data_IF_912347770753
#
_entry.id   IF_912347770753
#
_cell.length_a   1.000
_cell.length_b   1.000
_cell.length_c   1.000
_cell.angle_alpha   90.00
_cell.angle_beta   90.00
_cell.angle_gamma   90.00
#
_symmetry.space_group_name_H-M   'P 1'
#
loop_
_entity.id
_entity.type
_entity.pdbx_description
1 polymer ?
#
# COMPACT_ATOMS: atom_id res chain seq x y z
N UNK A 1 4.79 0.57 -21.95
CA UNK A 1 5.50 -0.07 -20.66
C UNK A 1 5.22 1.01 -19.80
N UNK A 2 4.60 0.33 -18.45
CA UNK A 2 4.46 1.07 -17.26
C UNK A 2 5.62 1.48 -16.90
N UNK A 3 5.88 2.76 -16.35
CA UNK A 3 6.91 3.14 -15.13
C UNK A 3 6.66 3.18 -14.05
N UNK A 4 7.54 3.36 -13.30
CA UNK A 4 7.29 3.76 -11.73
C UNK A 4 6.57 4.58 -11.08
N UNK A 5 6.46 5.59 -11.83
CA UNK A 5 5.47 6.55 -11.69
C UNK A 5 3.92 6.11 -11.62
N UNK A 6 3.45 5.20 -12.60
CA UNK A 6 2.50 4.32 -12.81
C UNK A 6 1.84 3.80 -11.91
N UNK A 7 2.49 2.96 -11.24
CA UNK A 7 2.30 1.98 -10.11
C UNK A 7 3.03 2.32 -8.26
N UNK A 8 2.91 3.96 -8.34
CA UNK A 8 3.32 4.13 -6.77
C UNK A 8 2.03 5.30 -6.99
N UNK A 9 1.91 5.37 -5.74
CA UNK A 9 0.50 5.86 -5.18
C UNK A 9 1.47 7.44 -4.40
N UNK A 10 0.83 8.70 -4.89
CA UNK A 10 1.09 9.89 -4.85
C UNK A 10 0.42 10.30 -3.40
N UNK A 11 -1.38 9.91 -3.28
CA UNK A 11 -1.34 10.75 -2.67
C UNK A 11 -1.81 12.31 -2.97
N UNK A 12 -1.62 13.31 -2.17
CA UNK A 12 -1.63 14.94 -2.36
C UNK A 12 -0.19 14.95 -2.54
N UNK A 13 0.75 14.48 -2.63
CA UNK A 13 2.10 14.73 -2.66
C UNK A 13 2.76 14.20 -3.93
N UNK A 14 3.57 14.99 -4.85
CA UNK A 14 4.41 15.55 -5.76
C UNK A 14 5.41 14.15 -5.91
N UNK A 15 5.61 13.64 -4.78
CA UNK A 15 6.51 12.45 -5.01
C UNK A 15 5.45 11.12 -4.71
N UNK A 16 5.90 10.09 -4.40
CA UNK A 16 5.60 8.45 -4.61
C UNK A 16 5.60 8.34 -3.11
N UNK A 17 4.78 7.81 -2.47
CA UNK A 17 4.82 6.91 -0.88
C UNK A 17 5.69 6.52 -0.67
N UNK A 18 6.24 5.21 -2.16
CA UNK A 18 6.88 3.72 -1.51
C UNK A 18 8.42 4.82 -1.54
N UNK A 19 9.22 5.51 -2.24
CA UNK A 19 10.16 6.02 -1.74
C UNK A 19 10.41 6.64 -0.39
N UNK A 20 9.37 7.39 0.11
CA UNK A 20 9.37 7.83 1.17
C UNK A 20 8.96 6.87 2.65
N UNK A 21 8.09 5.87 2.18
CA UNK A 21 8.05 4.49 2.83
C UNK A 21 10.01 3.78 3.58
N UNK A 22 10.18 3.32 1.89
CA UNK A 22 11.62 3.26 2.56
C UNK A 22 12.38 3.85 3.69
N UNK A 23 12.73 5.04 3.26
CA UNK A 23 13.52 5.85 4.11
C UNK A 23 12.90 5.94 5.14
N UNK A 24 11.40 5.77 5.80
CA UNK A 24 10.97 5.78 6.81
C UNK A 24 11.45 4.56 7.84
N UNK A 25 10.91 3.36 7.03
CA UNK A 25 10.63 2.07 7.72
C UNK A 25 12.01 1.27 7.53
N UNK A 26 13.03 1.76 6.37
CA UNK A 26 13.85 0.90 5.56
C UNK A 26 13.23 -0.20 4.43
N UNK A 27 14.01 -0.89 3.69
CA UNK A 27 13.65 -1.95 2.46
C UNK A 27 12.63 -3.13 3.23
N UNK A 28 11.79 -3.37 2.21
CA UNK A 28 10.73 -4.39 2.41
C UNK A 28 11.29 -5.70 2.60
N UNK A 29 11.67 -6.63 3.48
CA UNK A 29 11.95 -7.72 3.15
C UNK A 29 10.90 -9.28 3.14
N UNK A 30 11.00 -10.25 3.19
CA UNK A 30 10.40 -11.47 2.53
C UNK A 30 9.08 -11.54 3.68
N UNK A 31 8.17 -11.07 2.59
CA UNK A 31 6.51 -11.14 3.39
C UNK A 31 6.07 -10.06 3.87
N UNK A 32 6.92 -9.14 3.65
CA UNK A 32 6.66 -7.39 4.18
C UNK A 32 5.81 -6.81 3.03
N UNK A 33 5.17 -5.96 3.19
CA UNK A 33 4.08 -4.80 2.54
C UNK A 33 4.07 -3.29 3.03
N UNK A 34 4.34 -2.66 2.75
CA UNK A 34 3.61 -1.08 2.65
C UNK A 34 2.15 -1.08 2.58
N UNK A 35 1.31 -1.53 3.98
CA UNK A 35 0.26 -1.13 3.94
C UNK A 35 -0.50 -0.17 4.38
N UNK A 36 -1.81 0.83 4.23
CA UNK A 36 -2.35 1.87 4.81
C UNK A 36 -3.12 1.04 5.87
N UNK A 37 -3.23 1.82 6.87
CA UNK A 37 -3.93 1.62 8.46
C UNK A 37 -4.56 2.92 8.86
N UNK A 38 -6.04 3.48 8.71
CA UNK A 38 -6.74 2.56 8.22
C UNK A 38 -6.79 1.45 6.92
N UNK A 39 -7.18 0.62 6.62
CA UNK A 39 -7.59 0.14 5.31
C UNK A 39 -8.25 1.06 4.40
N UNK A 40 -8.16 1.43 3.15
CA UNK A 40 -8.57 1.88 2.18
C UNK A 40 -10.13 1.73 2.00
N UNK A 41 -10.43 0.48 1.94
CA UNK A 41 -11.62 -0.01 1.46
C UNK A 41 -12.39 0.27 2.99
N UNK A 42 -11.82 0.49 4.37
CA UNK A 42 -12.97 1.08 5.47
C UNK A 42 -12.67 2.11 5.30
N UNK A 43 -12.20 3.03 4.24
CA UNK A 43 -12.58 4.69 4.50
C UNK A 43 -11.52 5.42 4.87
N UNK A 44 -10.06 4.45 4.74
CA UNK A 44 -8.67 4.88 5.06
C UNK A 44 -8.34 6.06 3.38
N UNK A 45 -7.83 7.20 4.07
CA UNK A 45 -7.07 7.73 3.40
C UNK A 45 -5.84 7.65 2.69
N UNK A 46 -5.14 7.81 1.14
CA UNK A 46 -4.55 7.59 0.73
C UNK A 46 -3.22 9.15 1.11
N UNK A 47 -2.73 8.85 2.43
CA UNK A 47 -1.99 9.58 3.00
C UNK A 47 -0.49 8.67 3.27
N UNK A 48 0.60 9.70 3.68
CA UNK A 48 1.63 8.75 3.99
C UNK A 48 2.11 8.28 5.76
N UNK A 49 1.25 9.09 6.03
CA UNK A 49 1.13 9.28 7.76
C UNK A 49 0.17 7.67 7.91
N UNK A 50 -0.45 7.41 7.26
CA UNK A 50 -1.30 6.03 7.43
C UNK A 50 -0.32 4.81 6.88
N UNK A 51 0.37 5.21 6.35
CA UNK A 51 1.49 4.26 5.37
C UNK A 51 2.37 2.93 6.96
N UNK A 52 2.18 1.91 6.70
CA UNK A 52 2.63 1.13 8.15
C UNK A 52 3.81 -0.12 7.17
N UNK A 53 4.20 -0.63 7.30
CA UNK A 53 5.17 -1.37 7.48
C UNK A 53 4.60 -3.12 8.35
N UNK A 54 4.35 -4.31 7.24
CA UNK A 54 2.86 -4.63 8.08
C UNK A 54 3.42 -6.35 7.26
N UNK A 55 3.48 -7.47 8.12
CA UNK A 55 3.22 -8.78 7.51
C UNK A 55 2.46 -8.81 6.21
N UNK A 56 2.66 -9.12 5.32
CA UNK A 56 1.78 -9.49 3.55
C UNK A 56 0.57 -10.48 4.00
N UNK A 57 0.64 -11.53 4.54
CA UNK A 57 -0.17 -12.44 4.82
C UNK A 57 -1.48 -11.90 5.76
N UNK A 58 -0.81 -11.71 7.09
CA UNK A 58 -2.00 -11.36 8.01
C UNK A 58 -2.58 -10.17 7.04
N UNK A 59 -2.18 -9.07 6.71
CA UNK A 59 -2.61 -8.13 6.12
C UNK A 59 -3.32 -8.44 4.96
N UNK A 60 -3.67 -9.38 4.19
CA UNK A 60 -3.81 -9.25 3.15
C UNK A 60 -5.26 -10.33 3.66
N UNK A 61 -4.92 -11.26 4.70
CA UNK A 61 -6.21 -11.79 5.26
C UNK A 61 -7.12 -11.20 5.88
N UNK A 62 -6.86 -10.22 6.30
CA UNK A 62 -8.07 -8.77 6.85
C UNK A 62 -8.68 -8.11 5.90
N UNK A 63 -7.96 -8.10 4.75
CA UNK A 63 -8.80 -7.39 3.74
C UNK A 63 -9.52 -8.24 3.08
N UNK A 64 -9.18 -9.30 2.85
CA UNK A 64 -10.51 -10.50 2.54
C UNK A 64 -11.17 -10.77 3.28
N UNK A 65 -11.06 -10.50 4.45
CA UNK A 65 -12.77 -10.47 5.55
C UNK A 65 -13.61 -9.24 5.05
N UNK A 66 -13.14 -8.11 4.61
CA UNK A 66 -13.54 -7.02 4.35
C UNK A 66 -14.46 -6.66 2.80
N UNK A 67 -13.63 -7.36 1.74
CA UNK A 67 -14.39 -7.26 0.61
C UNK A 67 -13.60 -8.44 -0.82
N UNK A 68 -14.28 -8.75 -1.29
CA UNK A 68 -13.06 -9.58 -2.76
C UNK A 68 -12.62 -8.72 -3.25
N UNK A 69 -11.61 -9.38 -3.92
CA UNK A 69 -10.59 -8.86 -4.72
C UNK A 69 -11.50 -8.31 -5.82
N UNK A 70 -11.43 -7.27 -7.01
CA UNK A 70 -11.56 -6.89 -7.65
C UNK A 70 -10.83 -7.62 -8.99
N UNK A 71 -11.55 -8.18 -9.93
CA UNK A 71 -10.60 -8.78 -10.75
C UNK A 71 -10.71 -8.26 -12.08
N UNK A 72 -9.53 -7.63 -12.54
CA UNK A 72 -10.02 -6.45 -14.04
C UNK A 72 -9.28 -7.70 -15.71
N UNK A 73 -10.13 -8.02 -16.40
CA UNK A 73 -9.21 -8.46 -17.71
C UNK A 73 -8.42 -7.90 -18.12
N UNK A 74 -7.17 -7.79 -18.63
CA UNK A 74 -5.99 -7.23 -19.16
C UNK A 74 -5.64 -7.63 -20.16
#
# INVERSE_FOLDING_TARGET
>A
MKSIDDIDLKGSAKTGIFSRAVDKYGPLGENEIFGFEPAIILGGEIKFENVRKSDMHIHFDILRQFADPDIQEI
#
